data_IF_674972598069
#
_entry.id   IF_674972598069
#
_cell.length_a   1.000
_cell.length_b   1.000
_cell.length_c   1.000
_cell.angle_alpha   90.00
_cell.angle_beta   90.00
_cell.angle_gamma   90.00
#
_symmetry.space_group_name_H-M   'P 1'
#
loop_
_entity.id
_entity.type
_entity.pdbx_description
1 polymer ?
#
# COMPACT_ATOMS: atom_id res chain seq x y z
N UNK A 1 -70.43 11.51 10.78
CA UNK A 1 -69.70 11.15 10.48
C UNK A 1 -68.34 11.27 10.44
N UNK A 2 -67.22 11.61 11.61
CA UNK A 2 -65.87 11.99 11.35
C UNK A 2 -65.43 10.82 10.47
N UNK A 3 -63.99 10.87 10.06
CA UNK A 3 -63.58 9.59 9.47
C UNK A 3 -61.96 10.58 9.85
N UNK A 4 -61.53 9.75 11.12
CA UNK A 4 -60.07 9.97 11.52
C UNK A 4 -58.89 9.04 10.62
N UNK A 5 -58.36 10.18 9.86
CA UNK A 5 -56.98 9.19 9.14
C UNK A 5 -56.03 9.31 10.00
N UNK A 6 -56.02 7.88 10.69
CA UNK A 6 -54.49 8.22 11.26
C UNK A 6 -53.25 8.28 10.31
N UNK A 7 -52.39 9.10 10.60
CA UNK A 7 -51.00 8.49 9.75
C UNK A 7 -50.21 7.96 10.44
N UNK A 8 -49.99 6.80 10.09
CA UNK A 8 -48.68 6.37 10.74
C UNK A 8 -47.74 6.65 9.78
N UNK A 9 -46.82 7.41 10.45
CA UNK A 9 -45.22 7.55 10.08
C UNK A 9 -44.49 6.08 10.32
N UNK A 10 -44.16 5.75 8.87
CA UNK A 10 -43.19 4.60 9.15
C UNK A 10 -41.62 5.45 9.33
N UNK A 11 -41.17 5.58 10.40
CA UNK A 11 -40.04 6.07 10.11
C UNK A 11 -39.29 4.56 10.03
N UNK A 12 -38.46 4.72 8.74
CA UNK A 12 -38.12 3.61 8.17
C UNK A 12 -36.68 3.60 9.19
N UNK A 13 -35.62 2.67 9.44
CA UNK A 13 -34.36 3.69 10.49
C UNK A 13 -33.56 3.51 8.85
N UNK A 14 -33.22 4.70 8.30
CA UNK A 14 -32.43 4.70 7.32
C UNK A 14 -31.04 4.43 7.73
N UNK A 15 -30.70 2.75 7.88
CA UNK A 15 -29.16 2.08 7.92
C UNK A 15 -28.61 2.50 7.07
N UNK A 16 -28.26 3.77 7.34
CA UNK A 16 -26.42 4.12 6.46
C UNK A 16 -25.69 2.99 6.64
N UNK A 17 -25.61 2.12 5.70
CA UNK A 17 -24.91 1.31 4.98
C UNK A 17 -23.53 2.04 5.38
N UNK A 18 -22.60 2.08 6.08
CA UNK A 18 -21.64 2.76 6.57
C UNK A 18 -20.74 2.10 4.84
N UNK A 19 -20.35 3.03 4.00
CA UNK A 19 -19.31 3.10 3.10
C UNK A 19 -18.41 2.23 3.41
N UNK A 20 -18.18 0.90 3.02
CA UNK A 20 -17.50 0.27 3.29
C UNK A 20 -16.01 0.90 2.45
N UNK A 21 -15.15 1.00 3.22
CA UNK A 21 -13.56 1.28 2.77
C UNK A 21 -13.08 0.43 2.27
N UNK A 22 -12.22 0.90 1.43
CA UNK A 22 -11.58 -0.23 0.63
C UNK A 22 -9.53 -0.25 0.69
N UNK A 23 -9.26 -1.02 -0.21
CA UNK A 23 -7.51 -1.01 -0.02
C UNK A 23 -6.61 1.07 -0.26
N UNK A 24 -7.49 0.97 -1.41
CA UNK A 24 -7.00 2.73 -1.83
C UNK A 24 -7.58 3.80 -0.62
N UNK A 25 -8.14 3.48 0.14
CA UNK A 25 -8.68 4.20 1.21
C UNK A 25 -7.49 4.07 2.28
N UNK A 26 -7.35 2.84 2.71
CA UNK A 26 -6.31 2.50 3.49
C UNK A 26 -5.01 3.13 3.26
N UNK A 27 -4.42 3.03 1.91
CA UNK A 27 -3.16 3.57 1.22
C UNK A 27 -3.16 4.95 1.55
N UNK A 28 -4.23 5.68 1.19
CA UNK A 28 -4.46 7.29 0.74
C UNK A 28 -4.24 7.64 2.71
N UNK A 29 -5.47 7.04 3.66
CA UNK A 29 -5.07 7.46 5.09
C UNK A 29 -3.48 7.30 5.69
N UNK A 30 -3.15 6.02 5.37
CA UNK A 30 -1.36 5.45 5.37
C UNK A 30 -0.42 6.43 5.19
N UNK A 31 -0.57 6.97 3.30
CA UNK A 31 0.51 8.48 3.28
C UNK A 31 0.03 9.58 4.14
N UNK A 32 -0.73 9.73 4.42
CA UNK A 32 -1.16 10.95 5.07
C UNK A 32 -0.71 11.04 6.39
N UNK A 33 -0.23 10.16 7.23
CA UNK A 33 0.15 9.72 8.70
C UNK A 33 1.83 9.24 8.48
N UNK A 34 2.72 8.97 7.29
CA UNK A 34 3.48 8.30 7.38
C UNK A 34 4.99 8.71 8.42
N UNK A 35 4.62 10.47 7.53
CA UNK A 35 5.68 10.93 8.73
C UNK A 35 5.78 11.54 9.63
N UNK A 36 4.01 10.83 10.59
CA UNK A 36 4.13 10.74 12.01
C UNK A 36 3.94 9.52 12.68
N UNK A 37 4.26 9.01 11.76
CA UNK A 37 4.31 7.40 12.37
C UNK A 37 3.20 6.64 12.97
N UNK A 38 2.13 7.11 11.84
CA UNK A 38 0.46 5.59 12.08
C UNK A 38 -0.23 6.46 13.25
N UNK A 39 -0.36 7.46 13.45
CA UNK A 39 -1.04 7.66 15.21
C UNK A 39 -1.87 6.99 14.80
N UNK A 40 -3.23 7.19 14.07
CA UNK A 40 -4.36 7.25 13.95
C UNK A 40 -4.36 5.42 14.06
N UNK A 41 -3.32 4.45 13.56
CA UNK A 41 -3.01 3.09 13.47
C UNK A 41 -2.79 2.15 14.58
N UNK A 42 -1.76 3.20 15.20
CA UNK A 42 -1.27 2.39 16.63
C UNK A 42 -2.23 1.70 17.36
N UNK A 43 -3.34 2.36 17.50
CA UNK A 43 -4.17 1.89 18.50
C UNK A 43 -4.63 0.76 18.59
N UNK A 44 -5.06 0.69 16.83
CA UNK A 44 -5.48 -0.32 16.62
C UNK A 44 -4.74 -2.06 16.15
N UNK A 45 -3.58 -2.13 16.66
CA UNK A 45 -2.45 -3.12 16.35
C UNK A 45 -2.61 -3.96 16.92
N UNK A 46 -2.21 -5.32 16.94
CA UNK A 46 -1.60 -6.55 18.24
C UNK A 46 -0.33 -6.38 17.32
N UNK A 47 0.83 -7.42 18.57
CA UNK A 47 2.16 -7.95 18.08
C UNK A 47 1.68 -9.01 17.98
N UNK A 48 2.44 -9.84 16.86
CA UNK A 48 2.62 -11.14 16.80
C UNK A 48 3.65 -11.68 15.86
N UNK A 49 5.00 -12.35 16.99
CA UNK A 49 5.84 -13.00 16.31
C UNK A 49 7.05 -11.37 16.43
N UNK A 50 7.23 -10.25 16.99
CA UNK A 50 7.68 -9.33 16.78
C UNK A 50 7.18 -8.44 15.65
N UNK A 51 6.20 -8.61 14.81
CA UNK A 51 5.83 -7.54 14.26
C UNK A 51 4.38 -7.64 14.71
N UNK A 52 4.36 -5.80 14.74
CA UNK A 52 3.09 -5.20 14.59
C UNK A 52 1.62 -4.96 13.47
N UNK A 53 0.71 -5.06 13.65
CA UNK A 53 0.22 -6.11 12.42
C UNK A 53 -1.40 -5.17 12.76
N UNK A 54 -2.23 -4.57 12.20
CA UNK A 54 -3.32 -3.86 12.26
C UNK A 54 -4.36 -5.31 12.45
N UNK A 55 -5.27 -4.65 14.00
CA UNK A 55 -6.14 -5.84 14.23
C UNK A 55 -7.34 -6.37 13.02
N UNK A 56 -7.28 -7.64 12.62
CA UNK A 56 -8.22 -8.14 11.58
C UNK A 56 -9.82 -7.26 11.52
N UNK A 57 -10.47 -6.97 12.84
CA UNK A 57 -11.60 -6.20 12.75
C UNK A 57 -10.95 -4.73 12.31
N UNK A 58 -10.62 -4.37 12.22
CA UNK A 58 -9.50 -3.07 11.58
C UNK A 58 -9.41 -2.91 9.72
N UNK A 59 -8.68 -4.45 9.87
CA UNK A 59 -8.56 -4.68 8.14
C UNK A 59 -9.86 -5.10 7.85
N UNK A 60 -10.72 -6.11 8.34
CA UNK A 60 -12.08 -6.14 7.93
C UNK A 60 -12.69 -5.22 7.33
N UNK A 61 -12.58 -3.63 7.55
CA UNK A 61 -13.46 -2.40 7.30
C UNK A 61 -13.01 -1.93 6.11
N UNK A 62 -12.17 -2.70 5.29
CA UNK A 62 -11.35 -2.23 4.01
C UNK A 62 -11.33 -3.18 3.07
N UNK A 63 -11.89 -3.26 1.99
CA UNK A 63 -12.52 -4.07 0.97
C UNK A 63 -11.09 -4.48 0.28
N UNK A 64 -10.73 -5.01 -0.23
CA UNK A 64 -9.39 -5.81 -1.02
C UNK A 64 -8.24 -5.68 0.01
N UNK A 65 -8.42 -5.65 1.43
CA UNK A 65 -7.19 -5.85 2.14
C UNK A 65 -7.05 -6.99 2.80
N UNK A 66 -6.13 -7.65 2.65
CA UNK A 66 -5.54 -9.36 3.37
C UNK A 66 -5.42 -9.07 4.91
N UNK A 67 -3.79 -8.49 4.90
CA UNK A 67 -3.86 -8.06 6.27
C UNK A 67 -2.58 -6.12 5.96
N UNK A 68 -2.55 -5.97 7.13
CA UNK A 68 -1.46 -4.25 7.21
C UNK A 68 -0.46 -4.74 8.21
N UNK A 69 0.82 -4.43 7.91
CA UNK A 69 1.91 -4.48 9.03
C UNK A 69 2.40 -2.98 9.11
N UNK A 70 3.28 -3.22 10.52
CA UNK A 70 3.77 -1.67 10.86
C UNK A 70 4.95 -1.91 11.31
N UNK A 71 5.99 -1.22 10.56
CA UNK A 71 7.38 -1.25 10.89
C UNK A 71 8.07 0.20 11.81
N UNK A 72 8.78 0.35 12.28
CA UNK A 72 9.52 1.26 12.77
C UNK A 72 11.03 1.42 13.26
N UNK A 73 11.74 1.82 12.35
CA UNK A 73 13.60 1.52 12.34
C UNK A 73 13.80 2.78 12.95
N UNK A 74 14.69 2.83 14.46
CA UNK A 74 15.02 3.92 14.56
C UNK A 74 15.98 4.06 14.63
N UNK A 75 17.01 5.33 14.66
CA UNK A 75 18.27 5.93 14.76
C UNK A 75 18.86 5.81 13.67
N UNK A 76 18.23 6.33 12.22
CA UNK A 76 18.30 5.94 11.24
C UNK A 76 18.75 7.37 10.75
N UNK A 77 20.12 7.78 9.98
CA UNK A 77 21.03 8.31 9.51
C UNK A 77 21.06 8.67 8.07
N UNK A 78 19.81 9.23 7.96
CA UNK A 78 19.87 9.89 6.06
C UNK A 78 20.68 10.26 5.68
N UNK A 79 21.67 9.83 4.19
CA UNK A 79 22.80 10.19 3.62
C UNK A 79 22.57 11.06 2.63
N UNK A 80 21.55 11.73 3.04
CA UNK A 80 20.90 12.97 2.08
C UNK A 80 20.80 13.99 3.02
N UNK A 81 20.68 13.70 4.32
CA UNK A 81 20.27 15.11 5.30
C UNK A 81 21.28 15.00 6.72
N UNK A 82 22.41 15.88 6.61
CA UNK A 82 23.73 16.48 7.37
C UNK A 82 22.96 16.26 8.96
N UNK A 83 22.99 14.76 9.58
CA UNK A 83 23.55 14.78 11.32
C UNK A 83 22.23 14.82 11.82
N UNK A 84 20.76 14.73 11.39
CA UNK A 84 19.95 14.07 11.71
C UNK A 84 19.26 13.01 12.12
N UNK A 85 19.01 12.32 13.29
CA UNK A 85 17.99 10.63 12.98
C UNK A 85 16.81 11.07 13.16
N UNK A 86 16.62 10.31 12.24
CA UNK A 86 15.02 10.21 12.04
C UNK A 86 14.50 8.49 12.39
N UNK A 87 13.34 8.44 12.71
CA UNK A 87 12.69 6.75 12.74
C UNK A 87 11.90 6.70 11.31
N UNK A 88 12.33 5.82 10.81
CA UNK A 88 11.91 5.39 9.19
C UNK A 88 10.22 4.56 9.92
N UNK A 89 9.17 4.99 9.21
CA UNK A 89 8.00 4.70 9.69
C UNK A 89 7.71 4.17 8.22
N UNK A 90 7.39 2.88 8.81
CA UNK A 90 6.52 1.80 7.21
C UNK A 90 5.08 1.23 7.44
N UNK A 91 4.09 0.99 6.76
CA UNK A 91 3.45 0.32 6.75
C UNK A 91 3.55 -0.54 5.22
N UNK A 92 3.16 -1.85 5.63
CA UNK A 92 3.24 -2.54 4.45
C UNK A 92 1.33 -3.30 4.38
N UNK A 93 0.96 -2.67 3.52
CA UNK A 93 -0.90 -3.65 2.91
C UNK A 93 -0.78 -4.13 2.14
N UNK A 94 -0.68 -5.65 2.12
CA UNK A 94 -1.15 -7.05 1.42
C UNK A 94 -2.83 -6.67 0.97
N UNK A 95 -2.87 -6.48 -0.33
CA UNK A 95 -3.89 -6.17 -0.96
C UNK A 95 -4.72 -7.57 -1.86
N UNK A 96 -5.60 -7.63 -2.49
CA UNK A 96 -6.05 -8.36 -3.52
C UNK A 96 -4.76 -9.34 -3.92
N UNK A 97 -5.43 -10.41 -4.18
CA UNK A 97 -5.13 -11.79 -4.79
C UNK A 97 -5.43 -11.87 -5.86
N UNK A 98 -4.48 -12.55 -6.78
CA UNK A 98 -4.72 -13.12 -8.02
C UNK A 98 -3.98 -14.00 -8.22
N UNK A 99 -4.84 -14.95 -8.42
CA UNK A 99 -4.19 -16.95 -8.31
C UNK A 99 -4.09 -16.77 -10.14
N UNK A 100 -2.64 -17.34 -10.45
CA UNK A 100 -1.85 -18.41 -11.17
C UNK A 100 -2.23 -19.95 -11.04
N UNK A 101 -2.88 -20.31 -10.07
CA UNK A 101 -3.41 -21.75 -10.38
C UNK A 101 -2.21 -22.50 -10.14
N UNK A 102 -2.20 -23.71 -11.15
CA UNK A 102 -0.83 -24.09 -11.28
C UNK A 102 -0.29 -24.15 -12.32
N UNK A 103 -0.24 -22.47 -12.87
CA UNK A 103 0.60 -22.10 -14.15
C UNK A 103 2.14 -22.29 -13.65
N UNK A 104 2.73 -21.70 -14.25
CA UNK A 104 4.65 -21.87 -14.34
C UNK A 104 4.10 -19.92 -14.89
N UNK A 105 5.92 -19.30 -13.90
CA UNK A 105 5.57 -17.78 -13.67
C UNK A 105 5.75 -17.44 -15.76
N UNK A 106 6.32 -18.52 -16.64
CA UNK A 106 6.95 -18.06 -18.15
C UNK A 106 5.13 -18.29 -18.40
N UNK A 107 4.38 -18.83 -18.19
CA UNK A 107 2.88 -18.60 -18.64
C UNK A 107 2.21 -17.40 -18.20
N UNK A 108 2.29 -17.05 -16.97
CA UNK A 108 1.54 -16.27 -16.52
C UNK A 108 2.08 -14.88 -16.77
N UNK A 109 3.32 -14.28 -17.19
CA UNK A 109 4.03 -13.14 -16.74
C UNK A 109 3.53 -11.93 -17.14
N UNK A 110 3.12 -11.95 -18.65
CA UNK A 110 2.15 -11.24 -19.43
C UNK A 110 0.94 -10.77 -18.99
N UNK A 111 0.26 -11.97 -18.37
CA UNK A 111 -1.39 -11.70 -17.68
C UNK A 111 -1.41 -10.71 -16.63
N UNK A 112 -0.30 -11.16 -15.93
CA UNK A 112 0.39 -10.66 -14.29
C UNK A 112 0.56 -8.97 -14.67
N UNK A 113 1.93 -8.63 -15.99
CA UNK A 113 1.93 -7.63 -16.24
C UNK A 113 0.87 -6.76 -16.50
N UNK A 114 -0.54 -7.09 -17.38
CA UNK A 114 -1.20 -6.65 -17.80
C UNK A 114 -2.13 -6.15 -16.75
N UNK A 115 -2.37 -7.47 -15.56
CA UNK A 115 -3.04 -6.91 -14.28
C UNK A 115 -2.61 -5.96 -13.69
N UNK A 116 -1.01 -6.03 -13.23
CA UNK A 116 -0.43 -4.80 -12.63
C UNK A 116 -0.57 -3.60 -13.04
N UNK A 117 -0.21 -3.35 -14.27
CA UNK A 117 -0.56 -2.21 -15.30
C UNK A 117 -1.76 -1.78 -14.69
N UNK A 118 -2.93 -2.40 -15.03
CA UNK A 118 -4.44 -1.72 -14.81
C UNK A 118 -4.40 -1.05 -12.81
N UNK A 119 -3.70 -1.63 -12.30
CA UNK A 119 -3.73 -0.78 -11.00
C UNK A 119 -3.01 0.08 -10.87
N UNK A 120 -1.67 -0.25 -11.43
CA UNK A 120 -0.46 1.13 -11.76
C UNK A 120 -1.51 2.72 -12.29
N UNK A 121 -1.90 2.02 -13.42
CA UNK A 121 -2.42 3.16 -14.57
C UNK A 121 -3.73 3.90 -13.57
N UNK A 122 -4.61 2.92 -12.76
CA UNK A 122 -5.78 3.62 -12.02
C UNK A 122 -4.80 4.66 -10.79
N UNK A 123 -3.99 3.79 -9.96
CA UNK A 123 -3.21 4.86 -8.91
C UNK A 123 -2.23 6.31 -9.58
N UNK A 124 -1.82 6.12 -10.98
CA UNK A 124 -1.51 7.33 -11.79
C UNK A 124 -2.83 8.14 -12.00
N UNK A 125 -3.70 7.98 -12.38
CA UNK A 125 -4.77 8.33 -12.17
C UNK A 125 -5.58 9.49 -11.20
N UNK A 126 -5.30 8.51 -10.11
CA UNK A 126 -5.81 9.19 -8.88
C UNK A 126 -4.67 10.36 -8.34
N UNK A 127 -3.55 10.01 -8.23
CA UNK A 127 -2.17 10.51 -7.56
C UNK A 127 -1.59 11.63 -7.82
N UNK A 128 -1.69 11.37 -9.73
CA UNK A 128 -0.38 12.23 -10.90
C UNK A 128 -1.00 13.77 -10.60
N UNK A 129 -1.50 14.09 -9.84
CA UNK A 129 -1.56 15.54 -9.82
C UNK A 129 -0.77 15.90 -8.20
N UNK A 130 -0.73 14.85 -7.96
CA UNK A 130 0.06 15.02 -6.00
C UNK A 130 1.71 14.50 -5.95
N UNK A 131 1.60 13.31 -7.00
CA UNK A 131 2.97 12.61 -7.04
C UNK A 131 3.67 12.19 -8.36
N UNK A 132 4.55 12.20 -8.73
CA UNK A 132 5.67 11.70 -9.59
C UNK A 132 5.43 9.91 -9.76
N UNK A 133 6.04 9.32 -10.26
CA UNK A 133 6.09 7.82 -10.40
C UNK A 133 7.02 7.47 -11.18
N UNK A 134 7.25 6.19 -11.11
CA UNK A 134 8.48 5.38 -11.88
C UNK A 134 8.06 4.91 -13.06
N UNK A 135 8.98 4.72 -13.97
CA UNK A 135 8.43 3.48 -14.71
C UNK A 135 7.56 2.26 -13.57
N UNK A 136 7.38 1.23 -14.69
CA UNK A 136 7.23 -0.24 -14.31
C UNK A 136 8.61 -0.95 -14.44
N UNK A 137 9.23 -0.74 -13.07
CA UNK A 137 10.50 -1.51 -13.19
C UNK A 137 10.18 -2.94 -12.91
N UNK A 138 10.66 -3.72 -14.06
CA UNK A 138 10.97 -5.59 -13.90
C UNK A 138 11.98 -5.76 -13.41
N UNK A 139 12.10 -6.63 -11.82
CA UNK A 139 13.10 -6.79 -11.26
C UNK A 139 13.91 -7.79 -12.19
N UNK A 140 15.41 -7.69 -12.21
CA UNK A 140 16.49 -8.39 -12.79
C UNK A 140 16.20 -10.17 -12.54
N UNK A 141 16.25 -11.15 -13.52
CA UNK A 141 15.74 -12.48 -13.14
C UNK A 141 16.79 -13.02 -12.48
N UNK A 142 17.06 -13.26 -11.56
CA UNK A 142 18.61 -13.92 -10.50
C UNK A 142 17.65 -15.04 -10.07
N UNK A 143 18.60 -16.00 -9.25
CA UNK A 143 17.68 -17.49 -8.86
C UNK A 143 16.91 -17.24 -7.84
N UNK A 144 16.27 -16.38 -7.41
CA UNK A 144 14.91 -15.95 -6.80
C UNK A 144 13.66 -15.57 -7.67
N UNK A 145 14.20 -15.06 -8.78
CA UNK A 145 13.49 -14.55 -9.47
C UNK A 145 12.24 -15.20 -9.98
N UNK A 146 12.56 -16.60 -10.18
CA UNK A 146 11.14 -17.65 -9.88
C UNK A 146 10.18 -17.77 -9.08
N UNK A 147 10.74 -16.90 -7.49
CA UNK A 147 9.88 -16.65 -6.51
C UNK A 147 9.42 -15.39 -6.53
N UNK A 148 10.18 -14.79 -6.92
CA UNK A 148 9.98 -12.96 -6.49
C UNK A 148 10.52 -12.09 -8.39
N UNK A 149 10.01 -12.22 -9.29
CA UNK A 149 9.58 -11.62 -10.23
C UNK A 149 8.58 -10.31 -9.93
N UNK A 150 8.58 -9.53 -8.98
CA UNK A 150 7.41 -8.34 -8.63
C UNK A 150 8.08 -7.19 -9.54
N UNK A 151 6.97 -6.46 -10.22
CA UNK A 151 6.81 -5.53 -10.93
C UNK A 151 6.60 -4.31 -9.81
N UNK A 152 7.45 -3.48 -9.96
CA UNK A 152 7.57 -2.67 -8.75
C UNK A 152 7.15 -0.94 -9.43
N UNK A 153 6.40 -0.04 -8.81
CA UNK A 153 6.21 0.96 -9.64
C UNK A 153 6.16 2.32 -7.68
N UNK A 154 6.98 3.08 -8.25
CA UNK A 154 7.01 3.68 -6.82
C UNK A 154 6.63 5.06 -7.09
N UNK A 155 5.56 5.96 -6.01
CA UNK A 155 4.76 6.92 -6.39
C UNK A 155 5.54 8.14 -5.04
N UNK A 156 5.77 9.13 -5.54
CA UNK A 156 6.98 10.04 -4.28
C UNK A 156 6.39 11.53 -4.98
N UNK A 157 7.25 12.26 -3.89
CA UNK A 157 6.51 13.76 -4.09
C UNK A 157 7.40 14.56 -5.41
N UNK A 158 6.79 15.34 -6.05
CA UNK A 158 7.22 15.83 -7.43
C UNK A 158 8.56 16.49 -6.97
N UNK A 159 8.92 17.29 -6.14
CA UNK A 159 9.80 17.61 -5.88
C UNK A 159 11.05 16.79 -5.23
N UNK A 160 11.48 15.46 -5.38
CA UNK A 160 12.06 14.61 -5.61
C UNK A 160 12.45 14.59 -6.84
N UNK A 161 13.79 14.86 -7.55
CA UNK A 161 13.93 14.63 -8.68
C UNK A 161 14.96 12.87 -8.89
N UNK A 162 14.06 11.81 -9.30
CA UNK A 162 14.84 10.64 -9.82
C UNK A 162 15.23 11.08 -11.05
N UNK A 163 16.31 10.63 -11.75
CA UNK A 163 16.81 10.54 -13.03
C UNK A 163 16.16 9.69 -14.07
N UNK A 164 15.68 10.30 -15.04
CA UNK A 164 14.78 9.41 -16.28
C UNK A 164 15.02 8.14 -16.09
N UNK A 165 14.06 6.85 -16.49
CA UNK A 165 14.30 5.52 -16.55
C UNK A 165 15.18 5.17 -15.60
N UNK A 166 15.45 5.47 -14.37
CA UNK A 166 15.83 4.69 -13.13
C UNK A 166 15.12 3.55 -13.18
N UNK A 167 15.82 2.57 -13.15
CA UNK A 167 15.26 1.16 -12.61
C UNK A 167 15.82 0.36 -11.44
N UNK A 168 17.47 1.04 -10.88
CA UNK A 168 18.00 0.43 -9.83
C UNK A 168 16.99 0.74 -8.62
N UNK A 169 16.46 -0.09 -8.02
CA UNK A 169 15.92 0.28 -7.09
C UNK A 169 16.61 0.74 -5.36
N UNK A 170 17.86 0.06 -5.33
CA UNK A 170 18.47 0.73 -4.28
C UNK A 170 18.57 2.53 -4.31
N UNK A 171 19.44 2.70 -6.04
CA UNK A 171 19.50 4.52 -5.84
C UNK A 171 18.27 5.06 -5.75
N UNK A 172 17.16 4.16 -6.07
CA UNK A 172 15.71 4.86 -5.97
C UNK A 172 15.26 5.26 -4.25
N UNK A 173 15.55 4.14 -3.66
CA UNK A 173 15.25 3.99 -2.09
C UNK A 173 15.99 5.13 -1.44
N UNK A 174 17.49 5.22 -1.82
CA UNK A 174 18.46 5.90 -1.45
C UNK A 174 18.13 7.64 -1.68
N UNK A 175 17.65 7.91 -2.61
CA UNK A 175 16.89 9.66 -3.06
C UNK A 175 15.64 9.70 -2.41
N UNK A 176 15.05 8.93 -1.80
CA UNK A 176 13.55 8.59 -1.81
C UNK A 176 13.97 9.05 -0.12
N UNK A 177 15.17 8.25 0.63
CA UNK A 177 15.51 8.27 2.08
C UNK A 177 14.27 8.64 3.15
N UNK A 178 14.40 9.72 3.30
CA UNK A 178 13.12 10.27 4.51
C UNK A 178 12.19 11.02 4.03
N UNK A 179 11.95 11.16 2.88
CA UNK A 179 10.81 12.02 2.04
C UNK A 179 9.34 10.64 2.28
N UNK A 180 8.51 11.26 2.09
CA UNK A 180 7.39 10.33 1.71
C UNK A 180 7.33 9.38 0.55
N UNK A 181 6.89 8.38 0.52
CA UNK A 181 6.66 7.70 -0.73
C UNK A 181 5.52 6.33 -0.45
N UNK A 182 4.93 5.85 -1.48
CA UNK A 182 4.71 4.49 -1.34
C UNK A 182 4.99 3.80 -2.76
N UNK A 183 5.29 2.98 -2.49
CA UNK A 183 5.54 1.27 -3.79
C UNK A 183 4.12 0.48 -3.50
N UNK A 184 4.09 -0.02 -4.88
CA UNK A 184 3.06 -0.77 -5.33
C UNK A 184 3.72 -2.40 -5.88
N UNK A 185 3.86 -3.23 -5.50
CA UNK A 185 4.88 -4.42 -6.07
C UNK A 185 3.51 -6.02 -6.13
N UNK A 186 4.01 -6.31 -7.13
CA UNK A 186 3.38 -7.41 -7.62
C UNK A 186 3.72 -8.90 -6.74
N UNK A 187 3.42 -9.27 -5.57
CA UNK A 187 4.78 -10.08 -5.11
C UNK A 187 3.89 -11.51 -5.21
N UNK A 188 4.78 -12.41 -4.93
CA UNK A 188 4.06 -13.85 -4.60
C UNK A 188 4.53 -14.50 -3.41
N UNK A 189 3.90 -14.75 -2.73
CA UNK A 189 4.70 -15.46 -1.15
C UNK A 189 5.17 -16.64 -1.26
N UNK A 190 6.11 -17.03 -0.07
CA UNK A 190 6.96 -17.94 -0.13
C UNK A 190 5.95 -19.44 -0.49
N UNK A 191 4.93 -19.05 0.32
CA UNK A 191 4.13 -20.23 0.63
C UNK A 191 2.79 -19.99 0.04
N UNK A 192 2.45 -19.98 -1.33
CA UNK A 192 1.29 -19.70 -2.39
C UNK A 192 1.54 -19.52 -3.35
N UNK A 193 0.49 -19.73 -4.57
CA UNK A 193 -0.06 -19.71 -5.55
C UNK A 193 -0.76 -18.75 -6.18
N UNK A 194 -0.70 -17.85 -5.36
CA UNK A 194 -1.74 -16.32 -5.73
C UNK A 194 -0.37 -15.30 -5.82
N UNK A 195 -0.44 -13.77 -6.77
CA UNK A 195 0.58 -13.11 -6.65
C UNK A 195 -0.51 -11.81 -5.89
N UNK A 196 0.49 -11.26 -4.59
CA UNK A 196 -0.72 -10.15 -4.27
C UNK A 196 0.07 -8.65 -4.68
N UNK A 197 -1.15 -7.49 -4.77
CA UNK A 197 -0.74 -6.51 -4.77
C UNK A 197 -0.15 -6.33 -3.73
N UNK A 198 0.86 -5.85 -3.10
CA UNK A 198 1.92 -5.14 -1.90
C UNK A 198 2.44 -3.96 -2.28
N UNK A 199 1.43 -2.90 -1.16
CA UNK A 199 1.68 -1.56 -1.01
C UNK A 199 2.68 -1.52 0.55
N UNK A 200 3.68 -0.53 -0.17
CA UNK A 200 4.44 -0.40 1.19
C UNK A 200 4.42 1.75 1.41
N UNK A 201 3.88 1.44 2.26
CA UNK A 201 3.89 3.31 2.35
C UNK A 201 4.98 3.72 3.44
N UNK A 202 5.70 4.44 2.95
CA UNK A 202 7.04 5.20 3.61
C UNK A 202 6.61 6.40 4.21
N UNK A 203 7.37 6.97 5.48
CA UNK A 203 7.71 8.45 5.35
C UNK A 203 8.78 8.05 6.83
N UNK A 204 9.17 9.13 7.44
CA UNK A 204 10.14 9.66 8.47
C UNK A 204 9.66 10.53 9.09
N UNK A 205 10.02 10.44 11.01
CA UNK A 205 9.64 11.29 11.75
C UNK A 205 11.41 11.92 12.29
N UNK A 206 11.56 13.05 12.22
CA UNK A 206 12.87 13.39 12.80
C UNK A 206 13.09 13.35 13.97
N UNK A 207 13.76 13.46 15.03
CA UNK A 207 13.99 12.80 16.44
C UNK A 207 14.31 14.03 17.23
#
# INVERSE_FOLDING_TARGET
>A
MKRFAIFILFLLPVCTQAQQKNLYNLLHEALQEADRGFPTFIKDTTQQYNLIRLNDDVVDQYAGVDRAYLSFEKDHKSTLMNGQLYTLNEMEIIGNNVGAGDKTWEEVKDSMFNWYKKNVDFLISRYDALLAHTEIIVRPEDEYSKLYPPFITYFYHKAVQLPPGITDYVEIKRQLDVAPYFSVELRRPMLGKAYNLVFEVHGATAQ
#
